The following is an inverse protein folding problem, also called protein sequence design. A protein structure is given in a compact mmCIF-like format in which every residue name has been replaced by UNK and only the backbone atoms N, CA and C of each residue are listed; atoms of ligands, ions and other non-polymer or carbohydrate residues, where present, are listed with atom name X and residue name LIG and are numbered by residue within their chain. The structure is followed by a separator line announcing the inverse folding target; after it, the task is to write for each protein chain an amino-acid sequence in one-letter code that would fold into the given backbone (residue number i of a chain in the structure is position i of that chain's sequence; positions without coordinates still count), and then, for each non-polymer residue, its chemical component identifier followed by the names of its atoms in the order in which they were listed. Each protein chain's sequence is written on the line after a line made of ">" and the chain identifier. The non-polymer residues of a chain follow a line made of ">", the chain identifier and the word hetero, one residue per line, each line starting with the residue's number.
data_IF_060946406148
#
_entry.id   IF_060946406148
#
_cell.length_a   1.000
_cell.length_b   1.000
_cell.length_c   1.000
_cell.angle_alpha   90.00
_cell.angle_beta   90.00
_cell.angle_gamma   90.00
#
_symmetry.space_group_name_H-M   'P 1'
#
loop_
_entity.id
_entity.type
_entity.pdbx_description
1 polymer ?
#
# COMPACT_ATOMS: atom_id res chain seq x y z
N UNK A 1 -9.34 -7.13 54.18
CA UNK A 1 -8.24 -6.90 53.26
C UNK A 1 -7.98 -5.74 53.47
N UNK A 2 -6.67 -5.22 53.32
CA UNK A 2 -6.16 -3.80 53.73
C UNK A 2 -6.35 -3.23 52.57
N UNK A 3 -7.02 -1.58 52.37
CA UNK A 3 -7.34 -0.39 51.51
C UNK A 3 -5.62 -0.29 50.54
N UNK A 4 -4.74 -0.40 51.62
CA UNK A 4 -3.90 -0.12 50.12
C UNK A 4 -3.30 -1.48 48.80
N UNK A 5 -3.34 -2.70 49.10
CA UNK A 5 -3.94 -3.75 48.59
C UNK A 5 -4.91 -3.39 47.30
N UNK A 6 -5.93 -2.81 47.40
CA UNK A 6 -7.29 -2.21 46.69
C UNK A 6 -6.30 -1.12 45.42
N UNK A 7 -6.01 -0.25 46.19
CA UNK A 7 -5.28 1.04 45.49
C UNK A 7 -4.20 0.37 44.67
N UNK A 8 -3.48 -0.72 45.27
CA UNK A 8 -2.23 -0.93 43.93
C UNK A 8 -2.71 -1.93 42.88
N UNK A 9 -4.02 -2.38 43.27
CA UNK A 9 -4.56 -3.50 41.92
C UNK A 9 -5.60 -2.38 40.87
N UNK A 10 -5.79 -1.04 41.63
CA UNK A 10 -6.51 -0.44 40.49
C UNK A 10 -5.27 0.43 39.73
N UNK A 11 -4.09 0.82 40.25
CA UNK A 11 -3.80 1.42 39.95
C UNK A 11 -2.67 1.14 38.95
N UNK A 12 -2.00 -0.68 38.65
CA UNK A 12 -1.86 -1.22 37.81
C UNK A 12 -2.82 -1.76 37.00
N UNK A 13 -4.24 -1.49 37.20
CA UNK A 13 -5.10 -1.55 36.44
C UNK A 13 -5.50 -0.80 35.05
N UNK A 14 -5.10 0.43 35.63
CA UNK A 14 -5.33 1.96 34.98
C UNK A 14 -4.00 2.40 34.17
N UNK A 15 -2.62 1.35 34.42
CA UNK A 15 -1.62 1.84 33.40
C UNK A 15 -1.33 0.84 32.30
N UNK A 16 -2.52 -0.35 32.64
CA UNK A 16 -2.48 -1.43 31.18
C UNK A 16 -3.09 -0.83 29.58
N UNK A 17 -4.28 -0.04 30.42
CA UNK A 17 -4.74 0.72 29.08
C UNK A 17 -4.12 1.35 27.99
N UNK A 18 -3.28 2.00 28.73
CA UNK A 18 -2.12 2.72 28.20
C UNK A 18 -1.57 2.82 27.05
N UNK A 19 -0.74 1.24 27.33
CA UNK A 19 -0.11 0.59 26.21
C UNK A 19 -0.45 0.25 24.76
N UNK A 20 -1.27 -0.23 24.55
CA UNK A 20 -2.21 -0.84 23.27
C UNK A 20 -2.10 0.25 22.22
N UNK A 21 -2.31 1.35 22.21
CA UNK A 21 -2.29 2.48 21.31
C UNK A 21 -1.00 3.00 20.47
N UNK A 22 0.27 2.40 21.30
CA UNK A 22 1.09 3.17 20.69
C UNK A 22 2.18 1.87 19.94
N UNK A 23 1.65 0.96 19.37
CA UNK A 23 2.61 -0.20 18.75
C UNK A 23 1.93 -0.01 17.21
N UNK A 24 0.76 0.01 16.69
CA UNK A 24 -0.04 -0.37 15.59
C UNK A 24 -1.00 1.08 15.41
N UNK A 25 -0.78 1.95 14.29
CA UNK A 25 -2.15 2.97 14.23
C UNK A 25 -3.04 2.48 13.80
N UNK A 26 -3.61 1.06 13.38
CA UNK A 26 -4.36 0.99 12.84
C UNK A 26 -3.86 -0.42 11.60
N UNK A 27 -5.20 -0.69 11.49
CA UNK A 27 -5.11 -2.16 10.55
C UNK A 27 -4.81 -2.01 9.86
N UNK A 28 -4.11 -2.65 8.54
CA UNK A 28 -3.44 -2.32 7.87
C UNK A 28 -4.57 -2.81 6.26
N UNK A 29 -4.53 -2.38 5.37
CA UNK A 29 -5.06 -2.68 3.98
C UNK A 29 -5.06 -4.50 3.75
N UNK A 30 -6.37 -4.35 2.81
CA UNK A 30 -6.86 -5.81 2.73
C UNK A 30 -5.55 -6.73 1.93
N UNK A 31 -4.87 -5.74 1.32
CA UNK A 31 -3.84 -6.43 0.55
C UNK A 31 -2.26 -6.88 1.26
N UNK A 32 -2.21 -5.98 2.61
CA UNK A 32 -1.32 -6.41 3.65
C UNK A 32 -1.82 -7.12 4.60
N UNK A 33 -3.20 -7.20 4.96
CA UNK A 33 -3.60 -8.22 6.24
C UNK A 33 -2.74 -9.32 6.62
N UNK A 34 -2.49 -10.11 5.85
CA UNK A 34 -1.39 -11.30 6.15
C UNK A 34 -0.22 -10.73 6.97
N UNK A 35 0.65 -9.05 6.97
CA UNK A 35 1.47 -8.89 7.59
C UNK A 35 1.26 -8.38 8.68
N UNK A 36 0.45 -8.95 9.19
CA UNK A 36 0.12 -7.93 10.78
C UNK A 36 0.99 -9.08 11.55
N UNK A 37 0.81 -8.21 13.19
CA UNK A 37 1.49 -9.08 14.24
C UNK A 37 2.77 -8.51 14.53
N UNK A 38 2.71 -8.73 15.72
CA UNK A 38 4.25 -8.13 16.31
C UNK A 38 5.33 -8.25 15.91
N UNK A 39 5.75 -9.50 15.53
CA UNK A 39 6.82 -9.81 15.11
C UNK A 39 6.84 -9.32 13.15
N UNK A 40 6.08 -8.96 13.17
CA UNK A 40 5.74 -8.62 11.46
C UNK A 40 6.39 -7.29 10.88
N UNK A 41 6.49 -6.30 12.25
CA UNK A 41 6.63 -4.94 11.96
C UNK A 41 7.86 -4.40 11.07
N UNK A 42 8.85 -5.07 11.45
CA UNK A 42 10.11 -5.18 11.03
C UNK A 42 10.51 -5.33 9.54
N UNK A 43 9.06 -6.14 8.88
CA UNK A 43 9.34 -6.58 7.38
C UNK A 43 9.00 -5.37 6.54
N UNK A 44 8.59 -3.92 7.05
CA UNK A 44 8.48 -2.76 6.62
C UNK A 44 9.42 -2.02 7.12
N UNK A 45 9.06 -1.37 8.36
CA UNK A 45 9.66 -0.43 9.18
C UNK A 45 11.06 -0.91 9.62
N UNK A 46 12.61 -0.17 9.15
CA UNK A 46 13.26 -0.01 10.13
C UNK A 46 13.06 0.92 11.49
N UNK A 47 13.97 0.30 12.70
CA UNK A 47 13.75 0.26 14.20
C UNK A 47 14.41 2.23 14.01
N UNK A 48 13.56 2.74 14.58
CA UNK A 48 13.82 3.87 14.61
C UNK A 48 13.85 5.03 13.68
N UNK A 49 13.22 4.56 12.24
CA UNK A 49 13.37 5.00 11.10
C UNK A 49 11.66 4.99 10.20
N UNK A 50 11.87 5.72 9.16
CA UNK A 50 11.10 5.16 8.28
C UNK A 50 10.78 4.51 8.19
N UNK A 51 9.61 3.97 6.89
CA UNK A 51 9.51 2.94 5.87
C UNK A 51 10.38 3.47 4.79
N UNK A 52 11.51 2.58 4.57
CA UNK A 52 12.24 2.87 2.95
C UNK A 52 11.30 1.99 1.13
N UNK A 53 11.76 2.43 0.47
CA UNK A 53 11.32 2.02 -0.61
C UNK A 53 12.07 0.47 -1.12
N UNK A 54 13.31 0.58 -0.52
CA UNK A 54 13.49 -1.02 -0.38
C UNK A 54 13.24 -2.36 0.38
N UNK A 55 12.22 -2.22 1.39
CA UNK A 55 11.67 -2.96 1.74
C UNK A 55 10.20 -3.26 1.10
N UNK A 56 9.52 -2.19 0.23
CA UNK A 56 8.71 -2.50 -0.17
C UNK A 56 8.85 -3.39 -1.38
N UNK A 57 10.07 -3.25 -2.29
CA UNK A 57 10.55 -3.45 -3.39
C UNK A 57 11.31 -5.17 -2.77
N UNK A 58 11.60 -5.32 -1.41
CA UNK A 58 12.03 -6.73 -0.97
C UNK A 58 10.93 -7.97 -1.71
N UNK A 59 9.62 -7.23 -1.71
CA UNK A 59 8.72 -8.25 -2.07
C UNK A 59 7.95 -7.72 -3.14
N UNK A 60 7.97 -7.29 -3.68
CA UNK A 60 7.51 -6.45 -4.98
C UNK A 60 8.64 -6.48 -5.99
N UNK A 61 8.64 -8.09 -6.05
CA UNK A 61 10.77 -8.63 -7.50
C UNK A 61 9.90 -7.67 -8.60
N UNK A 62 8.31 -7.95 -8.85
CA UNK A 62 8.38 -7.38 -10.55
C UNK A 62 8.04 -6.40 -10.66
N UNK A 63 7.98 -5.37 -10.10
CA UNK A 63 7.74 -4.15 -9.92
C UNK A 63 9.38 -3.43 -10.02
N UNK A 64 9.99 -4.37 -8.85
CA UNK A 64 11.39 -4.26 -8.78
C UNK A 64 12.19 -4.14 -10.25
N UNK A 65 12.32 -5.21 -10.70
CA UNK A 65 12.80 -5.18 -11.85
C UNK A 65 12.34 -4.94 -13.49
N UNK A 66 10.82 -3.76 -13.04
CA UNK A 66 10.36 -2.74 -13.79
C UNK A 66 11.36 -1.72 -13.92
N UNK A 67 11.31 -1.20 -12.38
CA UNK A 67 11.79 -0.20 -12.04
C UNK A 67 13.32 0.22 -12.39
N UNK A 68 14.12 -0.82 -12.40
CA UNK A 68 15.30 -1.51 -12.75
C UNK A 68 15.74 -1.28 -14.18
N UNK A 69 14.51 -1.75 -15.29
CA UNK A 69 14.55 -1.68 -16.70
C UNK A 69 14.39 -0.40 -17.09
N UNK A 70 13.62 0.74 -16.24
CA UNK A 70 13.25 1.71 -16.36
C UNK A 70 12.00 1.82 -17.49
N UNK A 71 11.14 0.73 -16.61
CA UNK A 71 9.69 0.75 -17.54
C UNK A 71 8.81 0.71 -16.78
N UNK A 72 7.88 1.25 -17.40
CA UNK A 72 6.19 1.37 -16.59
C UNK A 72 6.00 2.65 -16.04
N UNK A 73 5.14 2.91 -15.18
CA UNK A 73 4.33 4.37 -14.58
C UNK A 73 5.33 4.67 -13.50
N UNK A 74 5.82 3.38 -12.87
CA UNK A 74 6.12 4.25 -11.64
C UNK A 74 8.01 4.80 -11.57
N UNK A 75 8.32 4.69 -13.15
CA UNK A 75 9.86 5.44 -13.40
C UNK A 75 9.54 6.60 -14.30
N UNK A 76 8.10 7.04 -14.47
CA UNK A 76 8.42 8.13 -14.84
C UNK A 76 8.36 9.85 -13.92
N UNK A 77 7.96 10.75 -14.60
CA UNK A 77 8.43 11.79 -14.00
C UNK A 77 7.49 12.15 -12.57
N UNK A 78 5.82 11.57 -12.59
CA UNK A 78 5.25 11.86 -11.66
C UNK A 78 5.67 11.00 -10.39
N UNK A 79 6.14 9.82 -10.47
CA UNK A 79 6.71 9.13 -9.57
C UNK A 79 8.23 8.84 -8.97
N UNK A 80 9.00 9.48 -9.61
CA UNK A 80 10.17 8.80 -9.46
C UNK A 80 10.88 9.52 -8.65
N UNK A 81 11.66 8.99 -7.68
CA UNK A 81 12.40 9.45 -6.79
C UNK A 81 11.41 9.72 -5.62
N UNK A 82 10.03 9.70 -4.94
CA UNK A 82 9.33 9.30 -4.50
C UNK A 82 9.33 8.41 -3.28
N UNK A 83 8.81 8.74 -2.10
CA UNK A 83 8.95 7.17 -1.10
C UNK A 83 7.58 6.96 -1.62
N UNK A 84 7.51 5.12 -1.88
CA UNK A 84 6.15 4.45 -2.08
C UNK A 84 5.08 4.82 -1.05
N UNK A 85 5.16 4.53 0.20
CA UNK A 85 4.28 4.99 1.19
C UNK A 85 3.72 6.51 1.06
N UNK A 86 3.90 8.02 0.42
CA UNK A 86 3.41 8.70 -0.24
C UNK A 86 2.47 9.04 -0.81
N UNK A 87 1.93 7.29 -2.05
CA UNK A 87 0.82 7.12 -2.60
C UNK A 87 0.21 6.00 -2.21
N UNK A 88 0.87 5.20 -1.10
CA UNK A 88 0.61 4.00 -1.09
C UNK A 88 0.62 3.49 0.61
N UNK A 89 -0.04 4.57 0.86
CA UNK A 89 0.14 4.84 2.17
C UNK A 89 -1.06 3.44 3.21
N UNK A 90 -0.46 3.60 4.70
CA UNK A 90 -0.91 2.13 4.98
C UNK A 90 -1.59 2.36 6.62
N UNK A 91 -1.97 1.43 7.09
CA UNK A 91 -2.73 1.85 8.38
C UNK A 91 -4.06 2.61 8.64
N UNK A 92 -4.31 2.21 7.87
CA UNK A 92 -5.45 3.52 7.46
C UNK A 92 -7.61 2.11 7.48
N UNK A 93 -7.00 1.28 7.73
CA UNK A 93 -7.76 -0.26 7.55
C UNK A 93 -8.24 -0.97 6.32
N UNK A 94 -8.77 -1.93 6.46
CA UNK A 94 -8.58 -3.06 5.69
C UNK A 94 -9.36 -2.61 4.04
N UNK A 95 -10.45 -1.46 3.95
CA UNK A 95 -10.91 -1.02 3.07
C UNK A 95 -10.34 0.14 2.54
N UNK A 96 -9.25 0.48 3.35
CA UNK A 96 -8.58 2.02 2.58
C UNK A 96 -8.33 1.90 1.01
N UNK A 97 -8.52 2.55 0.35
CA UNK A 97 -7.84 2.62 -1.18
C UNK A 97 -6.74 2.97 -0.99
N UNK A 98 -5.46 2.30 -0.97
CA UNK A 98 -4.18 2.94 -0.80
C UNK A 98 -3.42 3.82 -1.57
N UNK A 99 -4.09 3.79 -2.86
CA UNK A 99 -3.76 4.91 -3.97
C UNK A 99 -5.06 5.55 -4.66
N UNK A 100 -4.75 6.65 -4.76
CA UNK A 100 -5.67 7.98 -5.37
C UNK A 100 -5.55 7.93 -6.75
N UNK A 101 -6.05 7.44 -7.76
CA UNK A 101 -5.66 7.11 -9.13
C UNK A 101 -7.09 7.72 -9.97
N UNK A 102 -6.26 9.20 -10.93
CA UNK A 102 -7.39 9.13 -11.42
C UNK A 102 -7.11 9.19 -13.21
N UNK A 103 -8.11 8.17 -12.89
CA UNK A 103 -8.38 7.19 -14.46
C UNK A 103 -9.00 8.00 -15.27
N UNK A 104 -9.62 9.09 -15.41
CA UNK A 104 -9.95 10.33 -16.34
C UNK A 104 -8.64 10.72 -16.73
N UNK A 105 -7.81 11.43 -16.52
CA UNK A 105 -6.59 12.20 -16.37
C UNK A 105 -5.34 11.16 -16.91
N UNK A 106 -5.29 10.05 -16.53
CA UNK A 106 -4.08 9.22 -17.14
C UNK A 106 -3.30 9.84 -18.54
N UNK A 107 -2.29 9.68 -18.10
CA UNK A 107 -1.45 9.78 -19.52
C UNK A 107 -0.58 8.51 -19.75
N UNK A 108 -1.03 7.85 -20.82
CA UNK A 108 -0.89 6.33 -20.96
C UNK A 108 0.83 6.69 -21.58
N UNK A 109 1.28 7.56 -21.89
CA UNK A 109 3.01 8.33 -22.50
C UNK A 109 3.51 8.16 -21.67
N UNK A 110 3.24 8.06 -20.17
CA UNK A 110 3.87 8.15 -19.04
C UNK A 110 4.23 6.83 -18.41
N UNK A 111 3.66 5.63 -18.80
CA UNK A 111 3.89 4.39 -19.01
C UNK A 111 4.67 3.66 -19.79
N UNK A 112 5.26 4.56 -21.08
CA UNK A 112 5.72 3.72 -22.17
C UNK A 112 4.87 3.58 -23.29
N UNK A 113 3.29 3.95 -23.26
CA UNK A 113 2.24 3.18 -24.28
C UNK A 113 1.66 4.25 -24.48
N UNK A 114 1.90 5.19 -25.33
CA UNK A 114 1.06 6.97 -25.75
C UNK A 114 0.06 6.13 -26.31
N UNK A 115 -0.83 6.63 -26.70
CA UNK A 115 -2.30 6.54 -27.54
C UNK A 115 -2.06 7.48 -28.48
N UNK A 116 -2.54 6.87 -29.91
CA UNK A 116 -2.20 7.23 -31.25
C UNK A 116 -3.81 7.18 -31.89
N UNK A 117 -3.23 8.66 -32.87
CA UNK A 117 -5.05 8.44 -33.57
C UNK A 117 -6.35 7.75 -32.67
N UNK A 118 -6.85 7.08 -33.35
CA UNK A 118 -8.17 6.58 -33.06
C UNK A 118 -8.28 5.78 -31.96
N UNK A 119 -7.09 5.57 -31.14
CA UNK A 119 -7.02 5.19 -29.54
C UNK A 119 -7.44 5.80 -28.52
N UNK A 120 -6.85 7.49 -28.81
CA UNK A 120 -7.04 8.66 -27.79
C UNK A 120 -8.43 8.07 -26.90
N UNK A 121 -9.86 8.68 -27.75
CA UNK A 121 -10.90 8.25 -26.92
C UNK A 121 -11.37 6.89 -26.80
N UNK A 122 -10.78 5.83 -26.90
CA UNK A 122 -10.90 4.72 -26.71
C UNK A 122 -11.45 4.39 -25.24
N UNK A 123 -12.49 3.37 -24.39
CA UNK A 123 -12.86 3.23 -22.91
C UNK A 123 -11.56 2.62 -22.92
N UNK A 124 -11.29 2.71 -21.56
CA UNK A 124 -10.11 2.52 -21.02
C UNK A 124 -10.75 0.35 -20.76
N UNK A 125 -11.73 0.29 -20.27
CA UNK A 125 -12.24 -1.49 -20.29
C UNK A 125 -12.30 -1.84 -21.47
N UNK A 126 -11.79 -1.37 -22.75
CA UNK A 126 -11.65 -1.57 -24.16
C UNK A 126 -10.91 -2.64 -23.95
N UNK A 127 -9.48 -1.92 -23.55
CA UNK A 127 -8.18 -2.77 -23.55
C UNK A 127 -8.25 -3.51 -22.34
N UNK A 128 -8.38 -3.12 -21.09
CA UNK A 128 -7.58 -3.17 -19.98
C UNK A 128 -8.79 -4.26 -19.32
N UNK A 129 -9.56 -5.24 -20.10
CA UNK A 129 -10.19 -6.23 -19.66
C UNK A 129 -9.43 -7.12 -19.05
N UNK A 130 -9.75 -7.83 -18.21
CA UNK A 130 -9.27 -9.28 -17.40
C UNK A 130 -8.73 -10.55 -18.40
N UNK A 131 -9.50 -10.76 -19.10
CA UNK A 131 -9.31 -11.65 -20.62
C UNK A 131 -8.15 -11.06 -21.44
N UNK A 132 -7.28 -10.22 -21.73
CA UNK A 132 -7.02 -9.62 -21.92
C UNK A 132 -5.64 -8.70 -21.66
N UNK A 133 -5.24 -9.27 -20.28
CA UNK A 133 -4.29 -8.82 -19.50
C UNK A 133 -3.76 -10.29 -18.89
N UNK A 134 -2.95 -10.97 -19.68
CA UNK A 134 -1.92 -12.21 -18.88
C UNK A 134 -1.07 -12.19 -17.64
N UNK A 135 -2.09 -11.59 -16.44
CA UNK A 135 -1.53 -12.50 -14.96
C UNK A 135 -2.61 -12.26 -13.95
N UNK A 136 -2.71 -13.63 -13.81
CA UNK A 136 -3.75 -13.68 -12.60
C UNK A 136 -3.71 -13.19 -11.36
N UNK A 137 -2.46 -12.93 -11.24
CA UNK A 137 -2.11 -12.86 -9.29
C UNK A 137 -1.69 -11.03 -9.85
N UNK A 138 -2.26 -10.10 -10.79
CA UNK A 138 -1.96 -8.79 -10.95
C UNK A 138 -3.06 -7.97 -10.31
N UNK A 139 -2.48 -7.12 -9.75
CA UNK A 139 -3.72 -6.29 -9.07
C UNK A 139 -4.39 -5.48 -9.63
N UNK A 140 -4.10 -5.03 -10.80
CA UNK A 140 -4.45 -4.68 -12.16
C UNK A 140 -6.03 -4.98 -13.08
N UNK A 141 -6.03 -6.86 -12.63
CA UNK A 141 -6.99 -7.61 -12.88
C UNK A 141 -8.06 -7.96 -12.17
N UNK A 142 -8.27 -7.72 -10.80
CA UNK A 142 -8.96 -7.75 -9.69
C UNK A 142 -9.84 -6.77 -10.12
N UNK A 143 -11.51 -6.72 -9.69
CA UNK A 143 -11.94 -5.98 -9.72
C UNK A 143 -11.52 -4.55 -8.07
N UNK A 144 -10.46 -5.06 -7.35
CA UNK A 144 -10.22 -4.06 -6.13
C UNK A 144 -9.24 -3.12 -6.42
N UNK A 145 -9.06 -2.51 -7.71
CA UNK A 145 -7.87 -1.29 -7.80
C UNK A 145 -8.16 -0.34 -7.68
N UNK A 146 -10.04 0.12 -7.75
CA UNK A 146 -10.70 1.68 -7.66
C UNK A 146 -12.11 1.28 -7.54
N UNK A 147 -11.92 0.77 -6.24
CA UNK A 147 -13.19 0.80 -5.30
C UNK A 147 -15.11 1.17 -6.08
N UNK A 148 -14.88 0.22 -6.71
CA UNK A 148 -16.53 0.49 -6.79
C UNK A 148 -17.21 -1.26 -6.12
#
# INVERSE_FOLDING_TARGET
>A
MSRSRTYLIVVLSLTALAGYAQLSPGDLTTAHASLEGMSNCTQCHDLGNKVTNAKCLACHKELQSLITQKRGYHVSREVKGKDCFTCHSEHHGRKFEMVRFDEKAFDHSLAGYPLEGAHKPVDCRKCHAPEKIKDPGDPRTTKDLHGA
#
